data_IF_263406248075
#
_entry.id   IF_263406248075
#
_cell.length_a   1.000
_cell.length_b   1.000
_cell.length_c   1.000
_cell.angle_alpha   90.00
_cell.angle_beta   90.00
_cell.angle_gamma   90.00
#
_symmetry.space_group_name_H-M   'P 1'
#
loop_
_entity.id
_entity.type
_entity.pdbx_description
1 polymer ?
#
# COMPACT_ATOMS: atom_id res chain seq x y z
N UNK A 1 -16.96 9.40 -17.41
CA UNK A 1 -18.55 9.25 -18.08
C UNK A 1 -18.27 8.76 -19.57
N UNK A 2 -17.32 9.44 -20.51
CA UNK A 2 -17.36 8.93 -22.03
C UNK A 2 -16.28 6.62 -22.30
N UNK A 3 -16.12 6.51 -21.22
CA UNK A 3 -15.36 5.07 -21.27
C UNK A 3 -17.05 4.13 -21.22
N UNK A 4 -17.82 4.87 -20.21
CA UNK A 4 -19.05 3.58 -20.56
C UNK A 4 -20.11 3.72 -21.54
N UNK A 5 -20.10 5.23 -21.77
CA UNK A 5 -20.63 5.77 -23.39
C UNK A 5 -20.08 4.49 -24.48
N UNK A 6 -19.03 4.27 -24.73
CA UNK A 6 -18.25 3.95 -26.07
C UNK A 6 -18.11 2.85 -25.53
N UNK A 7 -18.23 2.09 -24.18
CA UNK A 7 -18.88 0.40 -24.21
C UNK A 7 -20.53 0.07 -24.14
N UNK A 8 -20.86 1.01 -24.19
CA UNK A 8 -22.52 0.82 -25.01
C UNK A 8 -22.82 0.83 -26.26
N UNK A 9 -21.98 1.83 -27.01
CA UNK A 9 -22.41 2.62 -28.20
C UNK A 9 -21.64 0.63 -29.26
N UNK A 10 -20.55 0.40 -28.51
CA UNK A 10 -20.11 -1.32 -29.07
C UNK A 10 -21.17 -2.53 -28.77
N UNK A 11 -21.72 -2.33 -28.25
CA UNK A 11 -23.20 -3.30 -28.20
C UNK A 11 -22.56 -4.37 -27.08
N UNK A 12 -22.34 -4.00 -25.84
CA UNK A 12 -21.54 -4.68 -25.01
C UNK A 12 -22.42 -5.09 -24.34
N UNK A 13 -22.90 -6.33 -23.58
CA UNK A 13 -23.99 -6.84 -22.73
C UNK A 13 -23.74 -6.51 -21.22
N UNK A 14 -24.99 -5.94 -20.56
CA UNK A 14 -24.04 -5.06 -19.19
C UNK A 14 -23.03 -5.87 -18.43
N UNK A 15 -23.05 -7.42 -18.44
CA UNK A 15 -22.42 -8.03 -17.48
C UNK A 15 -20.98 -7.68 -18.26
N UNK A 16 -20.65 -7.84 -19.55
CA UNK A 16 -19.55 -8.08 -20.35
C UNK A 16 -18.60 -6.44 -20.11
N UNK A 17 -19.55 -5.55 -19.78
CA UNK A 17 -18.84 -4.13 -19.62
C UNK A 17 -18.25 -3.85 -17.98
N UNK A 18 -19.34 -4.62 -17.37
CA UNK A 18 -18.88 -4.54 -16.18
C UNK A 18 -17.66 -5.22 -15.57
N UNK A 19 -17.33 -6.51 -16.14
CA UNK A 19 -16.67 -7.51 -16.11
C UNK A 19 -15.03 -6.55 -16.94
N UNK A 20 -15.01 -6.04 -18.02
CA UNK A 20 -14.50 -5.72 -18.86
C UNK A 20 -13.80 -4.31 -19.19
N UNK A 21 -14.34 -3.04 -17.84
CA UNK A 21 -14.31 -2.49 -18.46
C UNK A 21 -14.42 -1.70 -17.05
N UNK A 22 -15.17 -1.74 -16.26
CA UNK A 22 -14.85 -1.48 -14.69
C UNK A 22 -14.34 -1.97 -13.41
N UNK A 23 -14.18 -3.22 -13.51
CA UNK A 23 -13.53 -4.02 -13.33
C UNK A 23 -11.89 -3.61 -12.87
N UNK A 24 -11.37 -3.79 -14.38
CA UNK A 24 -9.87 -3.33 -14.59
C UNK A 24 -9.71 -2.13 -14.02
N UNK A 25 -10.69 -1.14 -14.18
CA UNK A 25 -10.65 0.35 -14.11
C UNK A 25 -10.50 0.78 -13.17
N UNK A 26 -11.03 -0.05 -11.38
CA UNK A 26 -10.98 0.37 -10.56
C UNK A 26 -10.46 -0.34 -9.42
N UNK A 27 -9.63 -1.47 -10.58
CA UNK A 27 -8.83 -2.35 -9.76
C UNK A 27 -7.51 -1.40 -9.26
N UNK A 28 -6.64 -0.16 -9.68
CA UNK A 28 -5.91 0.14 -9.16
C UNK A 28 -6.30 1.01 -7.87
N UNK A 29 -7.44 2.16 -7.90
CA UNK A 29 -7.76 2.88 -6.94
C UNK A 29 -7.98 1.41 -5.14
N UNK A 30 -8.29 0.35 -5.83
CA UNK A 30 -8.91 -0.51 -4.60
C UNK A 30 -7.41 -1.17 -3.98
N UNK A 31 -6.41 -1.11 -4.98
CA UNK A 31 -4.80 -1.20 -4.38
C UNK A 31 -4.19 0.14 -3.99
N UNK A 32 -4.71 0.73 -4.12
CA UNK A 32 -4.01 2.18 -3.31
C UNK A 32 -4.52 2.31 -1.80
N UNK A 33 -6.45 1.71 -1.75
CA UNK A 33 -6.51 2.02 -0.19
C UNK A 33 -5.97 0.59 -0.05
N UNK A 34 -5.61 -0.46 -0.68
CA UNK A 34 -4.75 -1.43 0.28
C UNK A 34 -3.03 -1.14 0.62
N UNK A 35 -2.27 -0.65 -0.05
CA UNK A 35 -1.58 -0.35 0.40
C UNK A 35 -1.66 0.32 1.36
N UNK A 36 -2.60 1.53 1.27
CA UNK A 36 -2.62 2.64 2.36
C UNK A 36 -2.96 1.65 3.74
N UNK A 37 -3.93 0.88 3.68
CA UNK A 37 -4.12 0.20 4.94
C UNK A 37 -3.19 -0.42 5.75
N UNK A 38 -2.21 -1.22 4.79
CA UNK A 38 -0.95 -1.89 5.19
C UNK A 38 0.22 -1.23 5.62
N UNK A 39 0.41 -0.35 5.20
CA UNK A 39 1.15 0.96 5.94
C UNK A 39 0.21 1.14 7.16
N UNK A 40 -0.26 1.59 7.60
CA UNK A 40 -1.39 1.64 8.53
C UNK A 40 -1.36 0.28 9.60
N UNK A 41 -1.64 -0.84 9.10
CA UNK A 41 -1.16 -2.03 9.46
C UNK A 41 0.17 -2.21 10.36
N UNK A 42 1.22 -1.92 9.68
CA UNK A 42 2.38 -1.91 10.10
C UNK A 42 2.46 -1.31 11.46
N UNK A 43 2.06 -1.11 12.42
CA UNK A 43 1.72 -0.45 13.66
C UNK A 43 1.67 -1.67 14.22
N UNK A 44 0.05 -2.14 13.70
CA UNK A 44 0.10 -3.22 14.59
C UNK A 44 0.35 -4.62 14.46
N UNK A 45 1.33 -4.71 13.72
CA UNK A 45 1.92 -6.38 13.45
C UNK A 45 3.04 -5.66 14.97
N UNK A 46 3.53 -4.87 14.88
CA UNK A 46 4.73 -4.36 16.01
C UNK A 46 4.26 -4.27 17.37
N UNK A 47 2.63 -3.71 17.21
CA UNK A 47 2.58 -4.32 18.74
C UNK A 47 2.10 -5.73 19.00
N UNK A 48 1.56 -6.49 17.96
CA UNK A 48 1.32 -7.89 18.28
C UNK A 48 2.57 -8.31 18.19
N UNK A 49 3.54 -7.80 18.14
CA UNK A 49 4.95 -8.77 18.10
C UNK A 49 5.43 -8.27 19.57
N UNK A 50 5.00 -7.24 20.15
CA UNK A 50 5.35 -6.41 21.67
C UNK A 50 4.61 -7.66 22.42
N UNK A 51 3.25 -7.34 22.66
CA UNK A 51 1.97 -8.07 23.07
C UNK A 51 2.36 -9.48 23.49
N UNK A 52 2.35 -10.55 22.40
CA UNK A 52 1.88 -11.53 22.01
C UNK A 52 3.58 -12.29 21.87
N UNK A 53 4.86 -12.13 21.36
CA UNK A 53 5.97 -12.32 20.78
C UNK A 53 6.38 -12.96 22.28
N UNK A 54 7.36 -13.82 22.85
CA UNK A 54 8.00 -14.28 23.81
C UNK A 54 9.78 -14.40 22.99
N UNK A 55 9.50 -14.07 21.52
CA UNK A 55 10.80 -13.86 21.21
C UNK A 55 10.93 -13.15 19.21
N UNK A 56 11.88 -12.07 19.10
CA UNK A 56 11.12 -11.14 18.05
C UNK A 56 12.18 -9.96 18.55
N UNK A 57 12.40 -8.88 17.51
CA UNK A 57 12.56 -7.47 17.49
C UNK A 57 12.06 -6.25 18.30
N UNK A 58 10.50 -6.46 18.86
CA UNK A 58 10.08 -6.00 19.30
C UNK A 58 10.36 -5.72 20.65
N UNK A 59 10.21 -7.95 21.36
CA UNK A 59 10.84 -8.32 22.39
C UNK A 59 12.34 -8.40 23.07
N UNK A 60 13.14 -8.04 21.99
CA UNK A 60 14.90 -8.11 22.39
C UNK A 60 14.84 -6.31 22.74
N UNK A 61 13.73 -5.73 21.93
CA UNK A 61 14.20 -3.92 22.32
C UNK A 61 13.67 -3.92 23.87
N UNK A 62 12.35 -4.08 23.84
CA UNK A 62 11.94 -4.31 25.78
C UNK A 62 13.03 -4.62 26.35
N UNK A 63 13.39 -6.02 26.18
CA UNK A 63 14.18 -6.66 26.78
C UNK A 63 15.51 -5.74 27.09
N UNK A 64 16.40 -5.26 25.97
CA UNK A 64 17.18 -4.46 26.04
C UNK A 64 17.13 -2.92 27.05
N UNK A 65 15.72 -2.58 26.84
CA UNK A 65 15.70 -1.39 27.79
C UNK A 65 15.82 -1.52 29.43
N UNK A 66 15.03 -2.91 29.16
CA UNK A 66 15.42 -3.30 31.06
C UNK A 66 16.73 -2.84 31.55
N UNK A 67 17.62 -3.40 30.50
CA UNK A 67 18.93 -3.90 31.14
C UNK A 67 20.05 -2.44 30.59
N UNK A 68 19.16 -1.40 29.68
CA UNK A 68 19.98 -0.78 29.80
C UNK A 68 21.10 -0.10 28.74
N UNK A 69 20.93 -1.41 27.93
CA UNK A 69 21.44 -1.62 26.89
C UNK A 69 21.43 -0.73 25.43
N UNK A 70 22.02 0.53 25.55
CA UNK A 70 21.53 1.72 24.09
C UNK A 70 21.87 1.29 22.70
N UNK A 71 22.89 0.13 22.98
CA UNK A 71 23.63 -0.56 21.42
C UNK A 71 22.41 -1.14 20.82
N UNK A 72 21.77 -2.12 21.54
CA UNK A 72 20.92 -2.97 21.40
C UNK A 72 19.54 -2.50 20.72
N UNK A 73 18.93 -1.33 21.48
CA UNK A 73 18.01 -0.60 21.41
C UNK A 73 18.19 0.28 19.78
N UNK A 74 19.17 0.90 19.67
CA UNK A 74 19.28 1.13 18.25
C UNK A 74 19.30 0.82 17.45
N UNK A 75 19.79 -0.87 17.09
CA UNK A 75 20.41 -1.67 16.37
C UNK A 75 18.73 -1.91 15.97
N UNK A 76 17.66 -2.01 16.87
CA UNK A 76 16.70 -2.74 17.21
C UNK A 76 15.81 -1.54 16.07
N UNK A 77 16.04 -0.52 16.36
CA UNK A 77 14.98 0.48 15.67
C UNK A 77 15.26 0.71 14.26
N UNK A 78 17.03 0.34 13.99
CA UNK A 78 17.54 0.09 12.19
C UNK A 78 16.93 -0.46 12.41
N UNK A 79 16.89 -1.78 12.07
CA UNK A 79 16.55 -2.98 11.14
C UNK A 79 14.77 -2.86 11.48
N UNK A 80 13.85 -2.27 12.58
CA UNK A 80 12.65 -2.31 12.29
C UNK A 80 12.66 -1.05 11.07
N UNK A 81 12.95 -0.61 11.29
CA UNK A 81 12.70 0.94 9.93
C UNK A 81 13.45 0.35 8.85
N UNK A 82 14.34 -0.70 8.89
CA UNK A 82 14.89 -1.40 7.37
C UNK A 82 13.49 -2.19 6.55
N UNK A 83 13.07 -3.11 8.09
CA UNK A 83 11.80 -4.01 7.53
C UNK A 83 10.44 -3.47 6.64
N UNK A 84 10.96 -2.27 7.48
CA UNK A 84 9.02 -1.51 6.71
C UNK A 84 9.93 -0.75 5.61
N UNK A 85 10.95 -0.11 5.49
CA UNK A 85 11.28 0.26 4.45
C UNK A 85 11.24 -1.10 3.11
N UNK A 86 11.54 -2.27 3.38
CA UNK A 86 11.85 -3.55 2.53
C UNK A 86 9.95 -3.81 2.54
N UNK A 87 9.43 -3.80 3.37
CA UNK A 87 7.99 -3.73 3.00
C UNK A 87 7.28 -3.11 2.15
N UNK A 88 7.40 -1.52 2.09
CA UNK A 88 6.91 -0.70 1.27
C UNK A 88 7.44 -1.03 -0.20
N UNK A 89 8.44 -1.04 -0.07
CA UNK A 89 9.22 -1.59 -1.44
C UNK A 89 8.90 -2.69 -2.08
N UNK A 90 8.37 -3.82 -1.18
CA UNK A 90 7.67 -5.16 -1.89
C UNK A 90 6.09 -4.96 -2.30
N UNK A 91 5.38 -4.31 -1.86
CA UNK A 91 3.88 -3.72 -2.43
C UNK A 91 4.14 -2.88 -3.23
N UNK A 92 5.17 -1.63 -3.78
CA UNK A 92 5.23 -1.28 -4.44
C UNK A 92 6.15 -1.86 -5.59
N UNK A 93 6.63 -3.29 -5.89
CA UNK A 93 6.76 -4.62 -6.80
C UNK A 93 5.74 -4.81 -7.42
N UNK A 94 5.08 -5.55 -6.09
CA UNK A 94 3.34 -6.28 -6.25
C UNK A 94 3.01 -5.57 -7.14
N UNK A 95 2.68 -3.96 -6.77
CA UNK A 95 1.82 -3.37 -7.88
C UNK A 95 1.87 -3.46 -9.11
N UNK A 96 3.27 -3.04 -9.36
CA UNK A 96 4.22 -3.14 -10.63
C UNK A 96 3.75 -4.47 -11.75
N UNK A 97 4.21 -5.82 -10.97
CA UNK A 97 3.63 -6.91 -11.39
C UNK A 97 2.34 -7.22 -11.61
N UNK A 98 1.06 -6.64 -10.99
CA UNK A 98 -0.36 -6.90 -11.19
C UNK A 98 -1.07 -5.93 -12.05
N UNK A 99 0.11 -4.64 -12.01
CA UNK A 99 -0.84 -3.82 -12.87
C UNK A 99 0.29 -3.33 -13.68
N UNK A 100 0.55 -4.03 -14.87
CA UNK A 100 1.57 -3.73 -15.95
C UNK A 100 1.05 -2.14 -16.75
N UNK A 101 -0.45 -2.64 -17.12
CA UNK A 101 -1.43 -1.64 -17.68
C UNK A 101 -1.53 -0.09 -17.28
N UNK A 102 -1.56 -0.38 -15.33
CA UNK A 102 -1.93 0.75 -14.78
C UNK A 102 -0.40 2.23 -15.31
N UNK A 103 -0.67 2.35 -16.06
CA UNK A 103 -0.09 3.87 -16.46
C UNK A 103 -0.58 4.92 -15.31
N UNK A 104 0.71 5.51 -14.56
CA UNK A 104 -0.19 6.43 -13.33
C UNK A 104 0.01 7.82 -13.94
N UNK A 105 -1.14 7.66 -14.28
CA UNK A 105 -1.29 9.40 -15.16
C UNK A 105 -1.32 10.37 -14.43
N UNK A 106 -0.29 10.32 -14.01
CA UNK A 106 0.00 12.08 -12.86
C UNK A 106 -0.68 13.01 -13.87
N UNK A 107 -1.87 13.52 -14.34
CA UNK A 107 -2.12 14.01 -15.12
C UNK A 107 -3.22 15.03 -14.31
N UNK A 108 -3.33 16.40 -13.87
CA UNK A 108 -4.59 17.09 -13.87
C UNK A 108 -5.26 17.62 -12.54
N UNK A 109 -3.83 18.25 -11.53
CA UNK A 109 -3.61 19.01 -10.66
C UNK A 109 -3.46 20.74 -11.01
N UNK A 110 -3.11 21.04 -12.01
CA UNK A 110 -2.67 22.29 -12.22
C UNK A 110 -3.46 23.10 -13.24
N UNK A 111 -4.90 22.50 -13.82
CA UNK A 111 -5.59 23.54 -14.49
C UNK A 111 -6.31 24.31 -14.40
N UNK A 112 -6.75 24.07 -13.25
CA UNK A 112 -8.18 24.62 -12.47
C UNK A 112 -8.28 25.97 -11.71
N UNK A 113 -6.81 26.32 -11.04
CA UNK A 113 -6.88 27.13 -10.02
C UNK A 113 -6.65 28.99 -10.81
N UNK A 114 -6.46 29.01 -12.01
CA UNK A 114 -5.92 30.21 -13.01
C UNK A 114 -7.26 31.15 -13.31
N UNK A 115 -8.70 30.51 -12.96
CA UNK A 115 -9.20 31.14 -14.18
C UNK A 115 -10.74 31.81 -13.24
N UNK A 116 -10.15 32.21 -11.91
CA UNK A 116 -11.19 33.00 -10.80
C UNK A 116 -10.55 34.15 -10.27
#
# INVERSE_FOLDING_TARGET
>A
MELIDAGRALGANRINTIFKVILPSSLPGIWDACRLMIGAGWTFVIIAEIVGASSGLGHLMIESQRFLRTANIFAAIIIIGFLGLITDYFFEITYKLLFPWSEKTHAGIETHYKSV
#
